data_IF_829751870884
#
_entry.id   IF_829751870884
#
_cell.length_a   1.000
_cell.length_b   1.000
_cell.length_c   1.000
_cell.angle_alpha   90.00
_cell.angle_beta   90.00
_cell.angle_gamma   90.00
#
_symmetry.space_group_name_H-M   'P 1'
#
loop_
_entity.id
_entity.type
_entity.pdbx_description
1 polymer ?
#
# COMPACT_ATOMS: atom_id res chain seq x y z
N UNK A 1 18.98 6.18 0.17
CA UNK A 1 18.51 5.54 1.31
C UNK A 1 19.59 5.41 2.49
N UNK A 2 19.42 4.76 3.58
CA UNK A 2 20.45 4.54 4.35
C UNK A 2 21.07 3.69 4.51
N UNK A 3 22.79 3.59 4.22
CA UNK A 3 23.67 2.81 4.87
C UNK A 3 23.00 1.30 5.12
N UNK A 4 22.33 1.42 5.98
CA UNK A 4 22.12 0.18 6.79
C UNK A 4 20.81 -0.69 5.79
N UNK A 5 19.95 0.39 5.54
CA UNK A 5 18.88 -0.48 4.78
C UNK A 5 18.91 -0.83 3.48
N UNK A 6 20.30 -0.01 2.97
CA UNK A 6 20.83 -0.72 1.60
C UNK A 6 21.96 -2.05 1.80
N UNK A 7 22.43 -2.13 3.28
CA UNK A 7 22.80 -3.70 3.41
C UNK A 7 22.14 -4.75 3.31
N UNK A 8 20.81 -4.33 4.57
CA UNK A 8 19.89 -5.26 4.54
C UNK A 8 19.31 -5.78 3.46
N UNK A 9 18.94 -5.07 2.41
CA UNK A 9 17.85 -4.98 1.17
C UNK A 9 19.19 -5.92 0.73
N UNK A 10 20.60 -5.79 0.26
CA UNK A 10 21.69 -6.57 -0.79
C UNK A 10 21.37 -7.89 -0.03
N UNK A 11 21.83 -8.26 1.56
CA UNK A 11 21.70 -9.36 1.94
C UNK A 11 20.64 -10.49 1.44
N UNK A 12 19.38 -9.59 1.78
CA UNK A 12 18.10 -10.47 1.05
C UNK A 12 18.09 -10.25 -0.26
N UNK A 13 18.32 -9.99 -1.19
CA UNK A 13 18.56 -10.03 -2.79
C UNK A 13 19.12 -11.31 -2.57
N UNK A 14 20.37 -11.39 -2.16
CA UNK A 14 21.85 -12.44 -2.24
C UNK A 14 20.90 -13.68 -1.64
N UNK A 15 20.28 -13.78 -0.58
CA UNK A 15 19.70 -15.16 -0.07
C UNK A 15 18.89 -15.28 -0.93
N UNK A 16 18.09 -14.46 -1.78
CA UNK A 16 17.00 -14.79 -3.15
C UNK A 16 17.40 -15.94 -4.11
N UNK A 17 18.80 -15.24 -4.31
CA UNK A 17 19.89 -16.07 -5.82
C UNK A 17 19.54 -17.06 -5.77
N UNK A 18 19.89 -17.96 -4.83
CA UNK A 18 19.90 -19.26 -4.83
C UNK A 18 18.41 -20.27 -4.87
N UNK A 19 18.08 -21.08 -5.38
CA UNK A 19 17.13 -21.56 -5.35
C UNK A 19 16.53 -22.14 -4.10
N UNK A 20 15.51 -22.60 -3.56
CA UNK A 20 15.10 -23.25 -2.26
C UNK A 20 15.43 -24.63 -2.60
N UNK A 21 16.42 -24.89 -1.80
CA UNK A 21 16.38 -26.50 -1.91
C UNK A 21 15.32 -27.36 -1.23
N UNK A 22 14.32 -28.00 -1.96
CA UNK A 22 13.12 -28.80 -1.26
C UNK A 22 13.53 -30.00 -1.25
N UNK A 23 13.43 -30.82 0.10
CA UNK A 23 13.74 -32.50 0.33
C UNK A 23 12.08 -32.88 0.55
N UNK A 24 11.61 -33.75 -0.66
CA UNK A 24 10.58 -34.28 -0.49
C UNK A 24 10.76 -35.51 0.50
N UNK A 25 9.60 -35.30 1.25
CA UNK A 25 9.34 -36.32 2.34
C UNK A 25 8.05 -37.17 2.57
N UNK A 26 7.93 -38.85 2.18
CA UNK A 26 7.25 -39.83 2.03
C UNK A 26 7.00 -40.01 3.97
N UNK A 27 5.65 -39.62 3.77
CA UNK A 27 5.04 -39.73 5.53
C UNK A 27 5.63 -41.63 5.76
N UNK A 28 6.09 -41.63 6.59
CA UNK A 28 5.94 -43.59 7.56
C UNK A 28 4.44 -43.72 7.74
N UNK A 29 3.47 -42.69 8.17
CA UNK A 29 2.42 -42.86 8.60
C UNK A 29 1.54 -42.41 8.15
N UNK A 30 0.44 -42.55 7.10
CA UNK A 30 -0.59 -41.70 6.90
C UNK A 30 -1.92 -42.26 7.20
N UNK A 31 -2.58 -41.53 7.89
CA UNK A 31 -4.17 -42.60 8.53
C UNK A 31 -4.81 -40.66 8.47
N UNK A 32 -6.45 -41.58 8.55
CA UNK A 32 -7.61 -40.51 7.87
C UNK A 32 -8.50 -40.91 9.24
N UNK A 33 -9.16 -39.54 9.55
CA UNK A 33 -10.05 -39.83 10.93
C UNK A 33 -11.18 -40.68 10.57
N UNK A 34 -11.24 -40.37 9.42
CA UNK A 34 -12.63 -41.78 9.25
C UNK A 34 -12.48 -43.08 9.06
N UNK A 35 -10.99 -43.63 9.45
CA UNK A 35 -10.40 -44.81 8.45
C UNK A 35 -10.59 -45.24 7.63
N UNK A 36 -10.93 -44.86 6.54
CA UNK A 36 -10.65 -45.11 5.13
C UNK A 36 -9.17 -44.77 4.82
N UNK A 37 -8.83 -45.49 3.66
CA UNK A 37 -7.27 -45.64 3.16
C UNK A 37 -6.66 -44.43 2.26
N UNK A 38 -5.37 -44.21 2.42
CA UNK A 38 -4.64 -43.13 1.87
C UNK A 38 -3.76 -44.07 1.48
N UNK A 39 -3.63 -43.93 0.38
CA UNK A 39 -2.26 -43.88 -0.64
C UNK A 39 -1.25 -43.08 -0.91
N UNK A 40 -0.14 -43.83 0.01
CA UNK A 40 1.25 -43.60 -0.27
C UNK A 40 2.31 -43.89 -1.41
N UNK A 41 1.94 -43.17 -3.06
CA UNK A 41 2.75 -43.35 -4.09
C UNK A 41 4.47 -43.25 -3.59
N UNK A 42 5.02 -43.81 -4.26
CA UNK A 42 6.45 -43.72 -4.72
C UNK A 42 6.79 -42.20 -4.97
N UNK A 43 8.05 -41.74 -3.96
CA UNK A 43 8.74 -40.64 -3.98
C UNK A 43 7.90 -40.32 -2.88
N UNK A 44 7.12 -40.86 -2.34
CA UNK A 44 6.25 -40.15 -1.05
C UNK A 44 5.03 -38.55 -1.62
N UNK A 45 4.78 -38.93 -2.77
CA UNK A 45 3.28 -38.50 -2.84
C UNK A 45 2.39 -39.39 -2.29
N UNK A 46 1.01 -38.84 -1.45
CA UNK A 46 -0.09 -38.79 -0.99
C UNK A 46 -1.05 -38.59 -1.92
N UNK A 47 -2.33 -39.71 -1.84
CA UNK A 47 -3.14 -39.90 -2.84
C UNK A 47 -4.31 -39.95 -2.26
N UNK A 48 -5.81 -39.40 -1.78
CA UNK A 48 -7.06 -39.81 -1.28
C UNK A 48 -8.02 -39.63 -2.51
N UNK A 49 -8.74 -41.06 -2.60
CA UNK A 49 -9.26 -41.38 -3.99
C UNK A 49 -10.82 -41.41 -3.44
N UNK A 50 -10.89 -42.04 -2.27
CA UNK A 50 -12.71 -41.75 -1.31
C UNK A 50 -12.72 -40.93 -0.77
N UNK A 51 -14.12 -40.11 -1.12
CA UNK A 51 -14.67 -38.72 -0.18
C UNK A 51 -15.43 -39.42 0.77
N UNK A 52 -15.30 -38.16 1.95
CA UNK A 52 -15.83 -38.14 2.60
C UNK A 52 -16.23 -36.92 2.99
N UNK A 53 -17.68 -36.53 4.21
CA UNK A 53 -17.58 -35.14 4.32
C UNK A 53 -16.97 -34.64 4.91
N UNK A 54 -16.28 -34.64 5.71
CA UNK A 54 -15.14 -34.24 6.55
C UNK A 54 -14.43 -35.51 7.21
N UNK A 55 -12.87 -34.97 6.94
CA UNK A 55 -12.10 -36.00 6.97
C UNK A 55 -11.09 -35.37 7.55
N UNK A 56 -10.44 -35.64 8.79
CA UNK A 56 -8.74 -35.01 8.98
C UNK A 56 -7.69 -36.23 8.69
N UNK A 57 -6.38 -35.84 8.14
CA UNK A 57 -5.57 -36.26 7.61
C UNK A 57 -4.40 -36.28 8.71
N UNK A 58 -3.79 -37.64 9.60
CA UNK A 58 -2.59 -37.07 10.22
C UNK A 58 -1.35 -38.30 9.27
N UNK A 59 -0.43 -37.33 9.16
CA UNK A 59 0.80 -37.85 8.53
C UNK A 59 1.78 -37.71 9.53
N UNK A 60 2.22 -38.70 9.82
CA UNK A 60 3.70 -38.54 10.13
C UNK A 60 5.10 -39.05 9.78
N UNK A 61 5.81 -37.69 9.80
CA UNK A 61 7.03 -38.29 8.78
C UNK A 61 8.58 -37.99 9.84
N UNK A 62 9.58 -38.21 8.90
CA UNK A 62 10.89 -37.97 9.44
C UNK A 62 11.34 -37.01 9.11
N UNK A 63 11.72 -35.90 10.07
CA UNK A 63 12.75 -35.09 10.06
C UNK A 63 14.44 -35.09 9.45
N UNK A 64 14.07 -34.74 7.94
CA UNK A 64 15.20 -35.45 6.87
C UNK A 64 16.46 -34.00 6.73
N UNK A 65 16.01 -32.87 7.36
CA UNK A 65 16.57 -32.07 7.46
C UNK A 65 17.29 -31.70 8.89
N UNK A 66 18.55 -30.95 8.83
CA UNK A 66 19.11 -30.49 10.07
C UNK A 66 18.78 -29.61 10.83
N UNK A 67 18.14 -28.47 10.31
CA UNK A 67 17.34 -27.51 10.69
C UNK A 67 16.22 -27.00 9.70
N UNK A 68 15.08 -27.65 10.42
CA UNK A 68 13.29 -26.99 9.41
C UNK A 68 13.26 -26.11 9.40
N UNK A 69 13.48 -25.20 8.43
CA UNK A 69 12.96 -23.54 8.70
C UNK A 69 11.85 -23.74 7.59
N UNK A 70 10.77 -24.37 7.09
CA UNK A 70 9.77 -24.49 6.64
C UNK A 70 9.46 -26.06 6.09
N UNK A 71 7.81 -25.93 6.48
CA UNK A 71 7.60 -27.07 5.50
C UNK A 71 6.40 -26.94 4.34
N UNK A 72 6.58 -27.42 3.57
CA UNK A 72 5.33 -27.05 1.96
C UNK A 72 4.43 -28.38 1.99
N UNK A 73 3.23 -27.58 1.63
CA UNK A 73 2.18 -28.86 1.02
C UNK A 73 2.66 -28.63 -0.34
N UNK A 74 2.61 -29.55 -1.04
CA UNK A 74 2.55 -29.06 -2.68
C UNK A 74 1.48 -30.22 -3.24
N UNK A 75 1.05 -28.83 -3.83
CA UNK A 75 -0.39 -30.14 -4.56
C UNK A 75 -0.59 -30.35 -5.95
N UNK A 76 -0.60 -31.74 -6.25
CA UNK A 76 -0.53 -32.28 -7.28
C UNK A 76 -1.46 -32.28 -8.24
N UNK A 77 -2.02 -31.87 -9.38
CA UNK A 77 -3.21 -31.80 -10.39
C UNK A 77 -2.90 -33.55 -10.86
N UNK A 78 -3.80 -33.85 -10.89
CA UNK A 78 -4.01 -35.38 -12.23
C UNK A 78 -5.15 -35.51 -12.82
N UNK A 79 -4.86 -36.07 -13.95
CA UNK A 79 -6.41 -35.68 -14.96
C UNK A 79 -7.27 -37.29 -14.71
N UNK A 80 -6.82 -37.98 -13.71
CA UNK A 80 -7.54 -39.04 -12.98
C UNK A 80 -8.51 -38.14 -11.47
N UNK A 81 -8.37 -37.15 -11.28
CA UNK A 81 -9.13 -36.15 -10.28
C UNK A 81 -10.06 -35.63 -10.90
N UNK A 82 -10.91 -35.63 -9.90
CA UNK A 82 -12.38 -34.40 -10.40
C UNK A 82 -11.89 -33.21 -10.63
N UNK A 83 -11.87 -32.62 -11.94
CA UNK A 83 -12.29 -31.23 -12.68
C UNK A 83 -10.34 -31.09 -12.70
N UNK A 84 -9.79 -31.96 -13.32
CA UNK A 84 -8.69 -32.37 -13.35
C UNK A 84 -7.21 -31.54 -12.16
N UNK A 85 -7.75 -32.04 -11.16
CA UNK A 85 -7.52 -30.56 -10.08
C UNK A 85 -6.47 -31.50 -9.06
N UNK A 86 -6.45 -31.15 -7.36
CA UNK A 86 -6.20 -31.51 -7.16
C UNK A 86 -6.34 -32.05 -5.60
N UNK A 87 -7.84 -31.98 -5.31
CA UNK A 87 -8.64 -32.04 -4.49
C UNK A 87 -9.70 -33.13 -4.71
N UNK A 88 -10.87 -33.63 -4.46
CA UNK A 88 -12.22 -33.97 -4.74
C UNK A 88 -13.54 -33.47 -4.70
N UNK A 89 -13.51 -32.53 -4.65
CA UNK A 89 -14.49 -30.79 -4.53
C UNK A 89 -14.78 -30.71 -6.05
N UNK A 90 -14.60 -31.83 -6.98
CA UNK A 90 -14.64 -31.25 -8.70
C UNK A 90 -13.21 -30.56 -8.93
N UNK A 91 -12.25 -31.18 -8.54
CA UNK A 91 -10.81 -30.25 -8.79
C UNK A 91 -10.19 -29.33 -7.49
N UNK A 92 -11.10 -28.67 -6.85
CA UNK A 92 -11.24 -27.60 -5.63
C UNK A 92 -10.79 -28.76 -3.68
N UNK A 93 -10.40 -27.66 -2.96
CA UNK A 93 -10.19 -29.03 -1.43
C UNK A 93 -10.76 -27.22 -0.57
N UNK A 94 -10.76 -27.55 0.73
CA UNK A 94 -10.64 -26.58 1.84
C UNK A 94 -10.22 -27.17 2.70
N UNK A 95 -8.72 -26.61 3.44
CA UNK A 95 -7.91 -27.03 4.27
C UNK A 95 -8.70 -25.99 5.32
N UNK A 96 -8.83 -26.54 6.20
CA UNK A 96 -9.30 -25.64 7.26
C UNK A 96 -8.48 -25.29 8.72
N UNK A 97 -7.84 -26.10 8.80
CA UNK A 97 -6.35 -25.96 9.68
C UNK A 97 -5.24 -26.98 9.59
N UNK A 98 -4.09 -26.42 10.08
CA UNK A 98 -2.97 -27.23 10.02
C UNK A 98 -2.49 -27.18 11.72
N UNK A 99 -2.19 -28.11 11.86
CA UNK A 99 -0.88 -28.51 13.22
C UNK A 99 -0.11 -29.11 12.96
N UNK A 100 0.82 -29.01 13.82
CA UNK A 100 2.72 -29.59 13.46
C UNK A 100 2.77 -29.55 15.16
N UNK A 101 3.27 -31.17 14.87
CA UNK A 101 3.40 -31.55 16.48
C UNK A 101 4.91 -32.36 16.10
N UNK A 102 5.87 -32.24 17.34
CA UNK A 102 7.04 -33.03 17.40
C UNK A 102 6.59 -34.20 18.42
N UNK A 103 7.41 -35.23 17.57
CA UNK A 103 7.17 -36.84 18.08
C UNK A 103 8.37 -37.11 18.86
N UNK A 104 8.49 -37.79 19.86
CA UNK A 104 9.32 -38.14 21.04
C UNK A 104 9.26 -39.29 21.62
N UNK A 105 9.20 -40.34 21.17
CA UNK A 105 9.00 -41.36 21.64
C UNK A 105 7.23 -41.49 21.56
N UNK A 106 6.69 -41.89 22.84
CA UNK A 106 5.47 -41.51 23.12
C UNK A 106 4.96 -40.11 23.82
N UNK A 107 5.78 -39.05 23.81
CA UNK A 107 5.27 -37.88 24.06
C UNK A 107 5.66 -37.46 22.25
N UNK A 108 3.86 -36.31 22.55
CA UNK A 108 4.21 -35.19 21.25
C UNK A 108 3.70 -33.80 21.72
N UNK A 109 4.46 -32.93 21.41
CA UNK A 109 4.29 -31.20 21.43
C UNK A 109 4.34 -30.83 20.68
N UNK A 110 2.64 -29.73 20.47
CA UNK A 110 2.56 -29.39 19.30
C UNK A 110 3.51 -27.96 18.86
N UNK A 111 4.02 -27.76 17.73
CA UNK A 111 4.64 -27.09 17.30
C UNK A 111 4.12 -25.09 17.58
N UNK A 112 4.44 -24.46 17.86
CA UNK A 112 3.83 -22.86 17.56
C UNK A 112 4.35 -22.71 16.13
N UNK A 113 3.39 -22.52 15.21
CA UNK A 113 3.26 -21.85 13.88
C UNK A 113 3.43 -20.18 14.07
N UNK A 114 4.21 -19.45 13.63
CA UNK A 114 4.93 -18.22 13.01
C UNK A 114 3.53 -17.49 12.10
N UNK A 115 3.73 -18.73 11.01
CA UNK A 115 3.04 -18.07 9.42
C UNK A 115 2.52 -19.03 8.66
N UNK A 116 1.56 -19.43 7.98
CA UNK A 116 1.45 -19.75 6.81
C UNK A 116 1.21 -19.12 5.77
N UNK A 117 1.51 -19.20 4.48
CA UNK A 117 2.05 -18.75 3.18
C UNK A 117 1.52 -19.51 2.40
N UNK A 118 0.76 -18.90 1.13
CA UNK A 118 0.48 -19.27 -0.15
C UNK A 118 1.04 -18.78 -1.39
N UNK A 119 1.11 -19.45 -2.17
CA UNK A 119 1.06 -18.94 -3.95
C UNK A 119 0.03 -18.29 -4.13
N UNK A 120 -1.13 -18.98 -4.22
CA UNK A 120 -2.65 -18.83 -4.81
C UNK A 120 -3.11 -18.84 -3.57
N UNK A 121 -4.46 -18.15 -3.60
CA UNK A 121 -5.81 -18.39 -2.45
C UNK A 121 -7.17 -18.37 -3.57
N UNK A 122 -8.15 -18.99 -2.99
CA UNK A 122 -9.25 -18.83 -3.92
C UNK A 122 -9.81 -17.30 -2.41
N UNK A 123 -10.80 -16.05 -3.63
CA UNK A 123 -11.25 -14.80 -2.82
C UNK A 123 -12.08 -15.58 -1.57
N UNK A 124 -12.02 -15.20 -0.22
CA UNK A 124 -12.72 -15.87 0.77
C UNK A 124 -11.94 -16.64 1.78
N UNK A 125 -11.14 -17.39 1.32
CA UNK A 125 -10.25 -18.48 1.67
C UNK A 125 -8.70 -17.87 1.74
N UNK A 126 -8.21 -17.58 3.14
CA UNK A 126 -7.25 -17.02 3.44
C UNK A 126 -6.41 -17.75 4.12
N UNK A 127 -4.62 -18.24 3.47
CA UNK A 127 -4.01 -18.95 4.02
C UNK A 127 -4.17 -19.58 5.58
N UNK A 128 -3.91 -17.72 5.98
CA UNK A 128 -3.37 -17.56 7.51
C UNK A 128 -5.01 -18.00 8.31
N UNK A 129 -6.41 -18.66 7.67
CA UNK A 129 -7.18 -18.90 8.56
C UNK A 129 -6.61 -20.33 8.89
N UNK A 130 -5.95 -21.25 8.21
CA UNK A 130 -5.42 -22.58 8.41
C UNK A 130 -4.61 -22.63 10.05
N UNK A 131 -4.39 -21.46 10.58
CA UNK A 131 -3.65 -21.44 11.75
C UNK A 131 -4.63 -21.36 12.91
N UNK A 132 -5.75 -20.49 12.94
CA UNK A 132 -6.96 -20.13 13.71
C UNK A 132 -7.74 -21.47 13.87
N UNK A 133 -8.07 -22.16 12.81
CA UNK A 133 -8.84 -22.76 12.82
C UNK A 133 -10.27 -22.50 12.66
N UNK A 134 -11.03 -22.70 11.71
CA UNK A 134 -12.03 -21.80 11.23
C UNK A 134 -13.50 -22.15 12.49
N UNK A 135 -14.22 -20.77 12.71
CA UNK A 135 -15.11 -20.79 12.75
C UNK A 135 -17.04 -20.73 12.26
N UNK A 136 -16.18 -20.33 10.85
CA UNK A 136 -16.96 -19.79 9.64
C UNK A 136 -17.05 -20.88 8.80
N UNK A 137 -18.57 -20.86 7.65
CA UNK A 137 -18.42 -21.31 6.76
C UNK A 137 -17.15 -21.44 5.41
N UNK A 138 -16.26 -20.32 5.53
CA UNK A 138 -15.35 -19.98 4.20
C UNK A 138 -14.25 -19.84 5.12
N UNK A 139 -13.40 -20.21 6.38
CA UNK A 139 -12.45 -20.63 6.65
C UNK A 139 -11.56 -21.87 6.42
N UNK A 140 -10.93 -20.86 5.53
CA UNK A 140 -9.44 -22.31 5.64
C UNK A 140 -8.63 -21.65 4.49
N UNK A 141 -8.14 -22.94 3.44
CA UNK A 141 -7.37 -22.60 2.08
C UNK A 141 -8.26 -23.29 1.33
N UNK A 142 -8.31 -22.33 0.25
CA UNK A 142 -8.59 -23.24 -0.39
C UNK A 142 -8.11 -22.85 -1.95
N UNK A 143 -8.30 -23.35 -3.37
CA UNK A 143 -7.57 -23.07 -4.97
C UNK A 143 -8.34 -23.10 -5.90
N UNK A 144 -9.72 -23.03 -5.29
CA UNK A 144 -10.93 -22.76 -6.38
C UNK A 144 -10.65 -21.22 -7.74
N UNK A 145 -11.28 -21.58 -8.86
CA UNK A 145 -9.92 -20.60 -9.95
C UNK A 145 -8.80 -21.21 -10.49
N UNK A 146 -8.14 -21.88 -9.99
CA UNK A 146 -6.77 -22.40 -10.73
C UNK A 146 -6.59 -23.82 -10.50
N UNK A 147 -7.77 -24.51 -10.22
CA UNK A 147 -7.72 -25.89 -9.47
C UNK A 147 -6.39 -26.62 -10.13
N UNK A 148 -6.52 -26.60 -12.06
CA UNK A 148 -5.83 -27.15 -12.89
C UNK A 148 -3.91 -27.24 -13.10
N UNK A 149 -3.64 -26.25 -11.74
CA UNK A 149 -2.42 -25.71 -11.75
C UNK A 149 -1.96 -26.38 -9.94
N UNK A 150 -0.76 -27.08 -10.05
CA UNK A 150 0.23 -27.52 -8.29
C UNK A 150 -0.02 -25.49 -7.72
N UNK A 151 -0.49 -26.23 -6.28
CA UNK A 151 -0.20 -24.93 -5.47
C UNK A 151 0.76 -25.12 -4.72
N UNK A 152 0.84 -24.35 -3.40
CA UNK A 152 1.90 -24.78 -2.96
C UNK A 152 2.10 -23.53 -1.19
N UNK A 153 1.74 -24.41 -0.20
CA UNK A 153 1.19 -24.08 1.04
C UNK A 153 2.39 -24.31 1.87
N UNK A 154 3.18 -23.01 2.09
CA UNK A 154 3.97 -23.15 2.86
C UNK A 154 4.02 -23.18 4.66
N UNK A 155 4.03 -23.58 5.66
CA UNK A 155 4.06 -23.26 7.22
C UNK A 155 5.73 -23.49 7.80
N UNK A 156 5.53 -22.14 8.56
CA UNK A 156 6.56 -21.76 8.85
C UNK A 156 6.64 -21.65 10.87
N UNK A 157 7.15 -22.38 11.35
CA UNK A 157 7.47 -22.78 12.66
C UNK A 157 7.89 -21.44 13.22
N UNK A 158 7.45 -20.87 14.35
CA UNK A 158 7.85 -19.83 15.44
C UNK A 158 9.57 -19.75 15.26
N UNK A 159 9.79 -20.92 15.38
CA UNK A 159 11.67 -21.06 15.29
C UNK A 159 11.62 -22.18 14.77
N UNK A 160 12.74 -22.13 13.99
CA UNK A 160 13.76 -22.93 13.40
C UNK A 160 13.52 -24.59 14.30
N UNK A 161 13.52 -25.14 13.49
CA UNK A 161 13.76 -27.18 14.59
C UNK A 161 14.66 -27.84 13.94
N UNK A 162 15.58 -28.17 14.91
CA UNK A 162 16.97 -29.19 15.15
C UNK A 162 15.98 -30.15 14.88
N UNK A 163 17.30 -31.01 14.00
CA UNK A 163 16.83 -32.43 13.78
C UNK A 163 17.06 -33.32 15.30
N UNK A 164 18.17 -32.62 16.01
CA UNK A 164 18.18 -33.20 17.20
C UNK A 164 17.15 -33.47 18.25
N UNK A 165 16.66 -32.19 17.99
CA UNK A 165 15.63 -32.07 18.90
C UNK A 165 14.20 -32.97 18.03
N UNK A 166 13.75 -32.92 17.38
CA UNK A 166 12.54 -34.15 16.30
C UNK A 166 12.81 -34.79 15.75
N UNK A 167 13.14 -36.08 15.69
CA UNK A 167 13.43 -37.01 15.25
C UNK A 167 11.99 -37.29 13.79
N UNK A 168 11.33 -36.91 14.63
CA UNK A 168 9.70 -37.25 14.01
C UNK A 168 8.63 -36.20 13.94
N UNK A 169 8.31 -35.92 12.75
CA UNK A 169 7.20 -34.64 12.81
C UNK A 169 5.50 -35.24 12.43
N UNK A 170 4.70 -35.02 13.20
CA UNK A 170 3.03 -35.26 12.89
C UNK A 170 2.29 -34.13 12.09
N UNK A 171 1.91 -33.81 11.18
CA UNK A 171 0.94 -33.15 10.37
C UNK A 171 0.34 -33.44 10.29
N UNK A 172 -1.04 -32.75 10.59
CA UNK A 172 -2.49 -32.93 11.03
C UNK A 172 -3.30 -31.70 10.10
N UNK A 173 -3.77 -32.48 8.72
CA UNK A 173 -4.71 -31.34 7.84
C UNK A 173 -6.13 -31.50 8.26
N UNK A 174 -6.56 -30.87 8.43
CA UNK A 174 -8.37 -31.16 9.10
C UNK A 174 -9.10 -30.51 8.03
N UNK A 175 -10.45 -31.15 7.70
CA UNK A 175 -11.09 -30.67 6.61
C UNK A 175 -12.85 -31.03 7.30
N UNK A 176 -13.11 -29.32 8.07
CA UNK A 176 -14.01 -29.15 8.49
C UNK A 176 -14.95 -28.47 7.59
N UNK A 177 -14.73 -28.09 6.59
CA UNK A 177 -15.72 -27.56 5.89
C UNK A 177 -16.47 -27.63 5.29
N UNK A 178 -18.05 -27.24 5.48
CA UNK A 178 -19.22 -27.58 5.61
C UNK A 178 -19.69 -28.17 3.47
N UNK A 179 -18.50 -27.34 2.72
CA UNK A 179 -18.65 -27.63 1.44
C UNK A 179 -18.26 -29.42 0.93
N UNK A 180 -19.22 -30.13 0.51
CA UNK A 180 -19.14 -31.52 0.45
C UNK A 180 -18.19 -31.64 -0.69
N UNK A 181 -17.40 -32.91 0.46
CA UNK A 181 -16.06 -33.66 -1.00
C UNK A 181 -15.14 -32.38 -0.88
N UNK A 182 -14.66 -31.35 -0.49
CA UNK A 182 -13.56 -30.86 -0.69
C UNK A 182 -12.69 -31.09 0.47
N UNK A 183 -12.22 -32.26 0.29
CA UNK A 183 -11.08 -32.78 0.43
C UNK A 183 -10.05 -32.69 -0.27
N UNK A 184 -8.47 -32.45 0.62
CA UNK A 184 -7.28 -32.07 -0.58
C UNK A 184 -7.05 -33.74 -1.11
N UNK A 185 -6.80 -34.03 -2.26
CA UNK A 185 -6.60 -35.39 -2.99
C UNK A 185 -5.25 -35.84 -3.24
N UNK A 186 -5.15 -35.20 -4.08
CA UNK A 186 -3.49 -35.00 -4.12
C UNK A 186 -2.13 -34.45 -3.90
N UNK A 187 -1.24 -34.62 -3.11
CA UNK A 187 -0.11 -33.66 -2.60
C UNK A 187 1.32 -34.13 -2.12
N UNK A 188 2.15 -33.37 -2.01
CA UNK A 188 3.74 -34.33 -1.23
C UNK A 188 3.73 -33.18 -0.34
N UNK A 189 5.11 -33.78 0.82
CA UNK A 189 5.01 -33.21 1.85
C UNK A 189 6.66 -32.86 1.79
N UNK A 190 6.98 -31.27 1.75
CA UNK A 190 8.51 -31.25 1.12
C UNK A 190 8.87 -30.26 2.78
N UNK A 191 10.38 -30.81 2.95
CA UNK A 191 11.08 -29.72 3.80
C UNK A 191 12.12 -28.95 3.74
N UNK A 192 12.79 -27.66 3.79
CA UNK A 192 13.76 -27.39 3.15
C UNK A 192 14.25 -26.70 4.95
N UNK A 193 15.83 -26.14 4.80
CA UNK A 193 16.48 -25.23 5.54
C UNK A 193 16.87 -23.80 5.43
N UNK A 194 16.18 -23.56 3.99
CA UNK A 194 16.23 -22.16 4.12
C UNK A 194 15.00 -21.61 4.36
N UNK A 195 15.16 -20.89 5.10
CA UNK A 195 14.54 -19.52 5.87
C UNK A 195 14.13 -18.13 5.01
N UNK A 196 14.63 -18.57 3.66
CA UNK A 196 14.03 -17.19 2.75
C UNK A 196 13.24 -18.02 1.63
N UNK A 197 12.63 -19.28 2.11
CA UNK A 197 11.56 -19.61 1.13
C UNK A 197 10.42 -18.80 1.39
N UNK A 198 10.12 -18.92 2.40
CA UNK A 198 8.82 -17.79 2.84
C UNK A 198 8.75 -16.24 2.03
N UNK A 199 9.83 -15.98 1.86
CA UNK A 199 10.12 -14.47 0.83
C UNK A 199 9.77 -14.89 -0.59
N UNK A 200 10.18 -15.84 -1.33
CA UNK A 200 10.56 -16.45 -2.39
C UNK A 200 8.63 -17.04 -2.79
N UNK A 201 7.80 -17.55 -1.84
CA UNK A 201 6.37 -17.70 -2.07
C UNK A 201 5.90 -16.77 -2.29
N UNK A 202 6.05 -15.80 -0.98
CA UNK A 202 4.83 -14.34 -0.73
C UNK A 202 5.10 -13.43 -2.41
N UNK A 203 6.31 -13.90 -3.04
CA UNK A 203 6.76 -12.49 -3.93
C UNK A 203 6.24 -12.95 -5.37
N UNK A 204 5.95 -11.79 -5.94
CA UNK A 204 5.38 -11.84 -7.50
C UNK A 204 6.71 -12.79 -8.70
N UNK A 205 6.19 -13.56 -8.96
CA UNK A 205 7.31 -14.63 -9.79
C UNK A 205 8.52 -13.19 -10.48
N UNK A 206 7.41 -12.37 -11.28
CA UNK A 206 8.17 -10.86 -12.10
C UNK A 206 9.21 -10.54 -11.08
N UNK A 207 9.20 -10.23 -9.78
CA UNK A 207 9.83 -9.96 -8.91
C UNK A 207 11.34 -10.71 -8.38
N UNK A 208 10.35 -11.75 -8.12
CA UNK A 208 12.03 -12.94 -8.58
C UNK A 208 12.72 -12.82 -9.45
N UNK A 209 12.07 -12.93 -10.88
CA UNK A 209 12.94 -12.90 -11.86
C UNK A 209 14.43 -11.40 -11.87
N UNK A 210 13.59 -10.43 -11.81
CA UNK A 210 14.50 -9.27 -11.55
C UNK A 210 15.25 -9.38 -10.31
N UNK A 211 14.71 -9.81 -9.19
CA UNK A 211 16.16 -9.80 -8.41
C UNK A 211 17.18 -11.32 -8.99
N UNK A 212 17.02 -11.96 -9.26
CA UNK A 212 17.55 -12.82 -9.85
C UNK A 212 18.83 -12.68 -10.98
N UNK A 213 17.84 -11.47 -11.74
CA UNK A 213 19.29 -10.28 -12.10
C UNK A 213 19.84 -9.77 -11.64
N UNK A 214 21.30 -9.82 -11.92
CA UNK A 214 22.29 -8.91 -10.62
C UNK A 214 21.61 -7.34 -11.11
N UNK A 215 22.09 -6.56 -9.58
CA UNK A 215 21.49 -5.14 -9.60
C UNK A 215 22.26 -4.80 -10.69
N UNK A 216 23.66 -4.58 -11.37
CA UNK A 216 24.34 -3.88 -12.61
C UNK A 216 23.49 -4.37 -13.65
N UNK A 217 22.82 -5.89 -13.69
CA UNK A 217 21.94 -5.97 -15.11
C UNK A 217 20.33 -5.34 -14.99
N UNK A 218 20.23 -4.81 -14.15
CA UNK A 218 18.71 -4.15 -13.83
C UNK A 218 18.72 -2.71 -14.09
N UNK A 219 17.24 -2.58 -14.97
CA UNK A 219 17.24 -0.83 -15.46
C UNK A 219 16.88 0.10 -13.94
N UNK A 220 16.57 1.37 -13.79
CA UNK A 220 16.62 2.41 -13.03
C UNK A 220 15.28 1.81 -12.25
N UNK A 221 14.31 1.49 -13.24
CA UNK A 221 12.53 1.21 -12.64
C UNK A 221 12.33 -0.14 -11.94
N UNK A 222 13.62 -0.96 -12.23
CA UNK A 222 13.53 -2.67 -11.98
C UNK A 222 13.95 -2.22 -10.55
N UNK A 223 15.10 -1.51 -10.74
CA UNK A 223 15.72 -1.31 -8.68
C UNK A 223 14.97 -0.41 -8.13
N UNK A 224 13.92 0.47 -8.59
CA UNK A 224 12.92 0.98 -7.78
C UNK A 224 11.98 -0.05 -7.02
N UNK A 225 11.64 -0.43 -7.96
CA UNK A 225 10.38 -1.89 -7.90
C UNK A 225 10.89 -2.69 -7.30
N UNK A 226 12.13 -3.19 -6.87
CA UNK A 226 12.76 -4.31 -5.76
C UNK A 226 12.78 -3.51 -4.39
N UNK A 227 13.67 -2.19 -4.65
CA UNK A 227 13.71 -1.37 -3.70
C UNK A 227 12.28 -1.09 -2.43
N UNK A 228 11.26 -0.89 -3.41
CA UNK A 228 10.25 -0.69 -3.16
C UNK A 228 9.72 -1.87 -2.30
N UNK A 229 9.42 -3.16 -2.78
CA UNK A 229 8.69 -4.06 -2.17
C UNK A 229 9.76 -4.42 -1.59
N UNK A 230 10.73 -4.59 -0.67
CA UNK A 230 11.52 -4.43 0.47
C UNK A 230 10.98 -3.64 1.22
N UNK A 231 11.32 -2.17 0.66
CA UNK A 231 10.61 -1.48 2.25
C UNK A 231 9.31 -1.79 2.49
N UNK A 232 8.66 -1.80 2.05
CA UNK A 232 6.96 -2.10 2.50
C UNK A 232 6.51 -3.63 3.07
N UNK A 233 7.00 -4.56 2.20
CA UNK A 233 6.90 -5.79 2.77
C UNK A 233 7.84 -6.83 3.35
N UNK A 234 9.20 -6.67 3.60
CA UNK A 234 10.32 -7.34 4.05
C UNK A 234 11.01 -6.74 4.95
N UNK A 235 11.77 -6.07 4.76
CA UNK A 235 12.86 -4.99 5.84
C UNK A 235 12.11 -4.89 7.39
N UNK A 236 13.12 -5.78 8.43
CA UNK A 236 12.20 -6.15 9.42
C UNK A 236 12.78 -4.45 9.70
N UNK A 237 13.48 -4.03 9.79
CA UNK A 237 13.85 -2.63 10.55
C UNK A 237 12.85 -1.53 10.43
N UNK A 238 12.27 -1.62 9.36
CA UNK A 238 11.01 -0.59 9.04
C UNK A 238 9.43 -1.37 9.97
N UNK A 239 9.56 -2.18 10.04
CA UNK A 239 8.29 -3.08 11.12
C UNK A 239 7.60 -1.59 12.14
N UNK A 240 8.31 -1.47 13.07
CA UNK A 240 7.98 -0.29 13.71
C UNK A 240 7.06 1.04 12.75
N UNK A 241 7.93 1.28 11.90
CA UNK A 241 7.67 2.59 11.32
C UNK A 241 6.17 2.51 10.37
N UNK A 242 6.03 0.99 10.01
CA UNK A 242 5.44 0.81 9.12
C UNK A 242 3.76 0.48 10.26
N UNK A 243 3.92 -0.24 11.22
CA UNK A 243 3.01 -0.45 12.29
C UNK A 243 2.63 1.39 12.57
N UNK A 244 3.47 1.64 13.08
CA UNK A 244 2.90 3.75 13.47
C UNK A 244 2.35 4.57 12.13
N UNK A 245 2.68 4.23 10.94
CA UNK A 245 1.61 4.31 10.15
C UNK A 245 0.73 4.17 10.17
N UNK A 246 0.32 2.15 10.06
CA UNK A 246 -0.74 1.97 9.26
C UNK A 246 -2.02 2.62 10.74
N UNK A 247 -1.43 2.76 12.36
CA UNK A 247 -1.89 3.43 13.14
C UNK A 247 -2.33 4.24 12.70
N UNK A 248 -1.49 5.52 12.37
CA UNK A 248 -1.82 6.97 12.21
C UNK A 248 -2.64 7.12 11.16
N UNK A 249 -2.62 6.15 10.03
CA UNK A 249 -3.92 6.41 9.09
C UNK A 249 -4.82 6.36 9.33
N UNK A 250 -5.34 4.86 10.44
CA UNK A 250 -6.51 4.40 10.94
C UNK A 250 -6.66 5.23 11.85
N UNK A 251 -5.98 5.61 12.61
CA UNK A 251 -6.55 7.17 13.38
C UNK A 251 -6.83 8.50 12.93
N UNK A 252 -6.29 8.64 11.80
CA UNK A 252 -6.73 9.92 10.72
C UNK A 252 -8.39 9.87 10.28
N UNK A 253 -8.46 8.51 9.61
CA UNK A 253 -9.41 7.98 8.73
C UNK A 253 -10.94 7.99 9.73
N UNK A 254 -10.77 7.53 11.13
CA UNK A 254 -11.68 7.34 12.35
C UNK A 254 -11.76 8.81 12.63
N UNK A 255 -11.10 9.66 12.44
CA UNK A 255 -11.48 11.09 12.29
C UNK A 255 -12.65 11.66 11.55
N UNK A 256 -14.05 11.56 11.89
CA UNK A 256 -15.11 12.06 11.58
C UNK A 256 -15.20 13.36 12.10
N UNK A 257 -15.73 13.79 11.06
CA UNK A 257 -16.16 15.64 11.23
C UNK A 257 -16.84 15.41 11.60
N UNK A 258 -17.21 16.06 13.22
CA UNK A 258 -18.32 16.44 14.22
C UNK A 258 -19.68 17.06 13.01
N UNK A 259 -19.25 18.24 12.06
CA UNK A 259 -20.28 18.41 11.24
C UNK A 259 -19.25 19.18 10.07
N UNK A 260 -19.78 19.02 8.78
CA UNK A 260 -18.78 19.35 7.61
C UNK A 260 -18.96 20.74 7.11
N UNK A 261 -18.18 21.69 6.93
CA UNK A 261 -18.62 23.12 6.37
C UNK A 261 -18.22 22.94 5.51
N UNK A 262 -19.20 23.48 3.86
CA UNK A 262 -18.88 23.61 2.96
C UNK A 262 -17.97 25.03 2.87
N UNK A 263 -16.80 24.24 1.89
CA UNK A 263 -15.79 24.91 1.20
C UNK A 263 -15.52 25.33 0.29
N UNK A 264 -15.26 26.21 -0.11
CA UNK A 264 -15.00 26.47 -1.73
C UNK A 264 -13.66 26.35 -1.82
N UNK A 265 -13.60 25.35 -2.89
CA UNK A 265 -12.80 24.75 -3.64
C UNK A 265 -12.59 24.99 -4.97
N UNK A 266 -11.47 25.09 -5.58
CA UNK A 266 -11.75 25.52 -7.29
C UNK A 266 -12.04 23.82 -7.72
N UNK A 267 -12.74 24.16 -8.73
CA UNK A 267 -12.90 22.88 -9.96
C UNK A 267 -12.06 21.96 -10.26
N UNK A 268 -11.75 21.20 -10.03
CA UNK A 268 -10.51 19.90 -10.89
C UNK A 268 -11.67 19.64 -12.42
N UNK A 269 -10.96 20.16 -13.79
CA UNK A 269 -11.13 19.22 -14.45
C UNK A 269 -11.84 21.16 -15.40
N UNK A 270 -13.27 20.00 -16.04
CA UNK A 270 -14.18 21.32 -16.62
C UNK A 270 -14.55 22.43 -16.04
N UNK A 271 -13.61 23.45 -15.96
CA UNK A 271 -14.41 25.20 -15.51
C UNK A 271 -15.42 25.42 -16.22
N UNK A 272 -17.00 25.94 -15.71
CA UNK A 272 -17.80 27.16 -16.08
C UNK A 272 -17.79 27.62 -16.85
N UNK A 273 -18.20 27.82 -18.00
CA UNK A 273 -18.06 29.20 -19.67
C UNK A 273 -19.19 29.97 -18.60
N UNK A 274 -18.27 31.29 -19.03
CA UNK A 274 -18.93 32.74 -18.55
C UNK A 274 -19.40 33.78 -19.42
N UNK A 275 -20.33 34.61 -19.51
CA UNK A 275 -21.02 35.30 -21.06
C UNK A 275 -21.25 36.18 -20.21
N UNK A 276 -20.87 37.23 -21.28
CA UNK A 276 -21.59 38.54 -20.67
C UNK A 276 -23.33 38.17 -20.62
N UNK A 277 -23.99 39.09 -19.50
CA UNK A 277 -24.93 38.94 -19.30
C UNK A 277 -25.68 40.61 -19.75
N UNK A 278 -26.75 41.18 -21.32
CA UNK A 278 -27.00 42.10 -21.21
C UNK A 278 -27.82 42.75 -20.21
N UNK A 279 -27.32 44.07 -19.19
CA UNK A 279 -27.78 44.71 -18.76
C UNK A 279 -28.15 43.57 -17.27
N UNK A 280 -27.36 42.62 -16.67
CA UNK A 280 -27.36 41.69 -16.17
C UNK A 280 -29.03 40.57 -15.86
N UNK A 281 -29.02 40.52 -17.09
CA UNK A 281 -30.17 39.70 -17.28
C UNK A 281 -29.93 38.32 -17.82
N UNK A 282 -29.62 37.19 -16.83
CA UNK A 282 -28.51 35.98 -17.19
C UNK A 282 -29.76 34.99 -18.51
N UNK A 283 -30.99 35.34 -18.92
CA UNK A 283 -31.75 34.85 -20.28
C UNK A 283 -31.48 35.40 -21.24
N UNK A 284 -30.78 36.80 -21.43
CA UNK A 284 -29.98 37.54 -22.42
C UNK A 284 -28.43 37.46 -22.50
N UNK A 285 -27.83 36.58 -22.80
CA UNK A 285 -26.41 36.00 -22.87
C UNK A 285 -25.72 36.69 -23.84
N UNK A 286 -24.48 37.05 -24.12
CA UNK A 286 -23.78 37.72 -25.04
C UNK A 286 -22.97 36.88 -25.46
N UNK A 287 -21.44 37.62 -25.41
CA UNK A 287 -20.39 36.68 -25.72
C UNK A 287 -20.00 36.25 -24.74
N UNK A 288 -19.01 35.13 -25.06
CA UNK A 288 -18.19 34.42 -23.92
C UNK A 288 -17.31 35.02 -22.86
N UNK A 289 -16.88 34.92 -21.91
CA UNK A 289 -15.83 36.06 -21.06
C UNK A 289 -14.59 35.10 -20.71
N UNK A 290 -13.36 35.12 -20.98
CA UNK A 290 -12.99 34.90 -20.05
C UNK A 290 -11.62 35.83 -18.66
N UNK A 291 -11.29 34.72 -17.76
CA UNK A 291 -10.70 35.43 -17.28
C UNK A 291 -9.35 36.29 -17.07
N UNK A 292 -9.32 37.44 -16.44
CA UNK A 292 -8.65 38.49 -17.33
C UNK A 292 -8.05 39.45 -16.31
N UNK A 293 -7.26 40.43 -15.90
CA UNK A 293 -7.06 41.42 -15.16
C UNK A 293 -7.67 43.04 -15.78
N UNK A 294 -7.95 43.65 -14.88
CA UNK A 294 -8.53 44.78 -15.39
C UNK A 294 -7.36 45.18 -16.61
N UNK A 295 -7.19 45.92 -17.89
CA UNK A 295 -6.25 46.31 -18.62
C UNK A 295 -5.73 47.72 -18.39
N UNK A 296 -6.43 48.76 -17.36
CA UNK A 296 -6.06 49.89 -16.75
C UNK A 296 -5.57 49.61 -16.02
N UNK A 297 -5.05 48.55 -15.22
CA UNK A 297 -4.49 48.77 -14.16
C UNK A 297 -2.75 47.77 -14.28
N UNK A 298 -2.49 47.37 -15.66
CA UNK A 298 -1.51 46.35 -16.02
C UNK A 298 -1.33 46.19 -17.62
N UNK A 299 -0.75 47.49 -18.39
CA UNK A 299 -1.24 47.06 -19.93
C UNK A 299 -0.52 45.68 -20.37
N UNK A 300 0.81 45.44 -19.41
CA UNK A 300 1.66 44.04 -19.86
C UNK A 300 0.14 42.69 -19.83
N UNK A 301 -0.60 43.13 -18.39
CA UNK A 301 -1.19 41.62 -18.71
C UNK A 301 -2.36 41.68 -18.98
N UNK A 302 -2.52 42.48 -19.94
CA UNK A 302 -4.24 42.42 -21.29
C UNK A 302 -3.45 41.89 -21.76
N UNK A 303 -2.30 41.09 -22.17
CA UNK A 303 -1.83 40.31 -23.49
C UNK A 303 -2.28 38.65 -23.26
N UNK A 304 -2.56 38.63 -21.96
CA UNK A 304 -3.06 37.07 -21.58
C UNK A 304 -1.57 36.64 -20.53
N UNK A 305 -1.11 37.36 -20.33
CA UNK A 305 0.15 36.97 -19.37
C UNK A 305 -0.50 37.30 -17.89
N UNK A 306 0.14 36.37 -17.06
CA UNK A 306 0.14 36.66 -15.43
C UNK A 306 0.73 37.72 -15.26
N UNK A 307 0.44 38.27 -14.07
CA UNK A 307 1.50 39.33 -13.44
C UNK A 307 2.50 39.13 -12.98
N UNK A 308 3.62 38.79 -13.67
CA UNK A 308 4.82 37.99 -13.45
C UNK A 308 5.55 37.69 -14.61
N UNK A 309 5.17 37.65 -15.91
CA UNK A 309 5.98 38.18 -16.65
C UNK A 309 6.66 36.28 -17.24
N UNK A 310 5.03 35.60 -16.45
CA UNK A 310 5.51 34.28 -17.03
C UNK A 310 4.19 33.65 -17.86
N UNK A 311 4.37 34.08 -19.17
CA UNK A 311 3.33 33.66 -20.36
C UNK A 311 2.63 32.04 -19.89
N UNK A 312 3.20 31.63 -19.62
CA UNK A 312 2.52 29.92 -19.27
C UNK A 312 1.12 29.87 -18.00
N UNK A 313 1.97 30.75 -17.21
CA UNK A 313 0.63 30.49 -15.64
C UNK A 313 -0.51 31.25 -16.43
N UNK A 314 -1.47 30.05 -15.92
CA UNK A 314 -3.31 30.90 -16.18
C UNK A 314 -3.35 32.16 -15.34
N UNK A 315 -4.29 32.68 -15.84
CA UNK A 315 -5.14 34.16 -15.42
C UNK A 315 -6.27 33.24 -14.89
N UNK A 316 -6.27 33.36 -13.22
CA UNK A 316 -6.93 32.85 -12.46
C UNK A 316 -6.85 33.92 -11.44
N UNK A 317 -7.65 33.93 -10.13
CA UNK A 317 -8.08 34.50 -9.33
C UNK A 317 -6.48 34.10 -8.33
N UNK A 318 -5.60 33.44 -8.52
CA UNK A 318 -4.47 33.41 -7.75
C UNK A 318 -3.19 34.20 -8.06
N UNK A 319 -3.64 34.31 -10.03
CA UNK A 319 -2.91 35.46 -10.72
C UNK A 319 -2.86 37.09 -10.03
N UNK A 320 -4.48 37.26 -9.97
CA UNK A 320 -4.80 38.34 -9.19
C UNK A 320 -4.31 38.87 -7.87
N UNK A 321 -4.48 37.84 -7.09
CA UNK A 321 -3.92 37.86 -6.00
C UNK A 321 -2.12 38.21 -5.18
N UNK A 322 -1.49 37.24 -6.27
CA UNK A 322 -0.21 37.28 -6.24
C UNK A 322 0.09 38.96 -6.87
N UNK A 323 -0.99 39.60 -8.05
CA UNK A 323 -0.08 40.62 -8.76
C UNK A 323 -0.43 41.70 -7.36
N UNK A 324 -1.54 41.77 -6.72
CA UNK A 324 -1.88 42.39 -5.80
C UNK A 324 -0.85 43.02 -4.49
N UNK A 325 -0.17 41.93 -4.33
CA UNK A 325 1.09 42.10 -3.47
C UNK A 325 2.36 42.11 -3.97
N UNK A 326 2.19 42.06 -5.21
CA UNK A 326 3.69 42.25 -6.29
C UNK A 326 4.11 43.26 -6.03
N UNK A 327 5.83 43.34 -6.42
CA UNK A 327 6.05 44.99 -6.42
C UNK A 327 6.02 45.95 -7.25
N UNK A 328 5.48 45.45 -8.50
CA UNK A 328 4.85 46.10 -9.33
C UNK A 328 3.37 46.90 -9.19
N UNK A 329 2.97 46.67 -8.31
CA UNK A 329 1.51 47.06 -8.22
C UNK A 329 2.23 48.48 -5.90
N UNK A 330 2.38 49.24 -6.86
CA UNK A 330 2.78 50.11 -5.81
C UNK A 330 1.23 50.41 -4.52
N UNK A 331 0.47 50.87 -5.09
CA UNK A 331 -0.86 50.99 -4.44
C UNK A 331 -1.49 50.11 -3.10
N UNK A 332 -0.95 48.76 -3.13
CA UNK A 332 -1.60 48.06 -2.18
C UNK A 332 -0.69 48.11 -0.56
N UNK A 333 1.02 48.41 -1.04
CA UNK A 333 1.57 49.43 0.16
C UNK A 333 1.91 50.61 0.95
N UNK A 334 1.40 51.28 -0.70
CA UNK A 334 0.75 52.56 0.37
C UNK A 334 -0.63 52.71 1.03
N UNK A 335 -1.99 51.98 0.45
CA UNK A 335 -2.41 51.42 1.47
C UNK A 335 -2.70 51.20 2.81
N UNK A 336 -1.85 49.91 2.41
CA UNK A 336 -1.45 49.44 4.08
C UNK A 336 -0.70 50.14 4.97
N UNK A 337 0.34 51.11 4.36
CA UNK A 337 0.80 52.24 5.16
C UNK A 337 0.40 52.87 5.85
N UNK A 338 -0.52 53.68 4.83
CA UNK A 338 -1.31 54.71 5.40
C UNK A 338 -2.61 54.10 6.59
N UNK A 339 -2.83 53.36 6.35
CA UNK A 339 -3.97 52.80 7.29
C UNK A 339 -3.15 51.99 8.87
N UNK A 340 -1.99 51.78 8.92
CA UNK A 340 -1.13 51.31 10.00
C UNK A 340 -0.89 52.98 10.21
N UNK A 341 -0.29 53.84 9.38
CA UNK A 341 0.14 55.46 10.30
C UNK A 341 -0.93 55.97 10.91
N UNK A 342 -2.30 56.10 10.05
CA UNK A 342 -3.56 56.52 10.78
C UNK A 342 -3.98 55.67 12.03
N UNK A 343 -4.07 54.81 12.63
CA UNK A 343 -4.23 54.11 13.23
C UNK A 343 -3.54 53.78 14.11
N UNK A 344 -2.01 54.95 13.96
CA UNK A 344 -1.00 55.09 15.22
C UNK A 344 -1.45 56.82 15.58
N UNK A 345 -1.42 57.49 14.38
CA UNK A 345 -1.30 59.09 14.88
C UNK A 345 -2.84 59.78 14.62
N UNK A 346 -3.90 58.74 14.13
CA UNK A 346 -5.05 59.25 14.31
C UNK A 346 -5.95 59.66 12.76
N UNK A 347 -4.67 60.18 11.72
CA UNK A 347 -5.08 60.75 10.95
C UNK A 347 -3.90 60.10 9.25
N UNK A 348 -4.40 59.45 8.31
CA UNK A 348 -3.64 58.87 7.34
C UNK A 348 -2.59 60.10 6.67
N UNK A 349 -1.98 59.95 6.21
CA UNK A 349 -0.54 60.66 5.17
C UNK A 349 -1.92 61.05 4.80
N UNK A 350 -2.52 60.40 3.51
CA UNK A 350 -3.90 60.67 2.96
C UNK A 350 -5.15 60.80 3.61
N UNK A 351 -5.32 61.51 4.26
CA UNK A 351 -6.72 61.69 4.70
C UNK A 351 -8.03 61.24 4.20
N UNK A 352 -8.06 60.94 2.86
CA UNK A 352 -8.74 60.15 2.50
C UNK A 352 -8.87 58.72 2.53
N UNK A 353 -8.61 57.80 3.72
CA UNK A 353 -7.68 56.68 3.57
C UNK A 353 -8.65 55.37 2.59
N UNK A 354 -9.91 55.76 2.30
CA UNK A 354 -10.32 54.69 1.71
C UNK A 354 -10.22 55.30 0.44
N UNK A 355 -9.37 56.13 0.05
CA UNK A 355 -9.66 56.60 -1.86
C UNK A 355 -8.25 57.73 -2.36
N UNK A 356 -7.76 56.19 -2.93
CA UNK A 356 -6.35 56.98 -3.53
C UNK A 356 -6.20 57.53 -4.69
N UNK A 357 -7.42 56.58 -5.18
CA UNK A 357 -7.74 57.54 -7.21
C UNK A 357 -7.49 59.29 -6.59
N UNK A 358 -8.30 59.73 -8.03
CA UNK A 358 -8.54 60.97 -8.36
C UNK A 358 -9.55 61.68 -7.42
N UNK A 359 -10.45 60.94 -6.99
CA UNK A 359 -11.16 61.83 -5.81
C UNK A 359 -11.12 61.94 -4.85
N UNK A 360 -9.81 61.31 -4.22
CA UNK A 360 -8.91 61.44 -2.99
C UNK A 360 -7.75 62.60 -2.64
N UNK A 361 -7.77 63.05 -1.31
CA UNK A 361 -7.20 63.82 -0.71
C UNK A 361 -5.23 63.20 -1.59
N UNK A 362 -4.57 64.31 -1.71
CA UNK A 362 -3.09 64.27 -2.09
C UNK A 362 -2.61 63.93 -0.91
N UNK A 363 -1.32 62.75 -0.61
CA UNK A 363 -0.86 62.63 0.55
C UNK A 363 -0.21 64.15 0.86
N UNK A 364 -0.34 64.43 2.28
CA UNK A 364 0.51 65.61 3.03
C UNK A 364 1.96 65.12 2.59
N UNK A 365 2.66 63.96 2.70
CA UNK A 365 4.30 63.71 2.68
C UNK A 365 4.30 62.47 2.19
N UNK A 366 4.31 62.65 0.50
CA UNK A 366 4.30 61.99 -0.42
C UNK A 366 5.99 61.01 -0.14
N UNK A 367 6.64 61.55 -0.33
CA UNK A 367 8.38 60.88 -0.29
C UNK A 367 8.18 60.21 1.11
N UNK A 368 7.16 59.94 2.37
CA UNK A 368 7.82 59.57 3.00
C UNK A 368 6.74 58.28 3.40
N UNK A 369 5.31 58.34 2.61
CA UNK A 369 4.68 57.58 2.46
C UNK A 369 5.32 56.25 1.53
N UNK A 370 6.16 57.25 0.13
CA UNK A 370 6.34 56.27 -0.40
C UNK A 370 7.74 55.48 -0.04
N UNK A 371 8.32 56.00 1.16
CA UNK A 371 9.73 54.92 1.59
C UNK A 371 9.18 54.19 2.36
N UNK A 372 8.34 54.78 3.39
CA UNK A 372 7.28 53.38 4.11
C UNK A 372 6.77 52.35 3.42
N UNK A 373 6.61 52.57 2.04
CA UNK A 373 5.78 51.20 1.17
C UNK A 373 6.85 50.63 0.82
N UNK A 374 8.19 51.28 0.47
CA UNK A 374 8.98 50.08 -0.48
C UNK A 374 9.67 48.89 0.90
N UNK A 375 9.65 50.27 2.34
CA UNK A 375 10.12 49.43 3.44
C UNK A 375 9.35 48.37 3.95
N UNK A 376 7.89 48.54 4.00
CA UNK A 376 7.18 47.04 4.05
C UNK A 376 6.93 46.07 3.20
N UNK A 377 7.14 47.16 2.01
CA UNK A 377 7.71 45.30 0.96
C UNK A 377 9.14 44.38 0.91
N UNK A 378 9.98 45.39 1.02
CA UNK A 378 11.36 44.93 0.99
C UNK A 378 11.42 43.85 2.65
N UNK A 379 10.60 44.74 3.64
CA UNK A 379 10.76 43.59 4.82
C UNK A 379 9.53 41.99 4.71
N UNK A 380 9.37 41.68 3.72
CA UNK A 380 8.57 40.85 3.39
C UNK A 380 7.22 40.91 4.04
N UNK A 381 6.15 42.26 4.27
CA UNK A 381 4.98 42.59 4.80
C UNK A 381 5.43 42.56 6.29
N UNK A 382 6.50 42.63 7.05
CA UNK A 382 6.45 42.80 8.43
C UNK A 382 5.77 43.70 9.14
N UNK A 383 4.61 44.49 9.18
CA UNK A 383 3.82 45.17 9.91
C UNK A 383 4.87 45.67 11.01
N UNK A 384 5.20 44.34 11.84
CA UNK A 384 5.96 44.85 13.16
C UNK A 384 7.76 45.63 13.32
N UNK A 385 7.95 45.66 11.88
CA UNK A 385 8.99 46.23 11.63
C UNK A 385 8.88 47.60 11.54
N UNK A 386 7.18 47.72 10.89
CA UNK A 386 7.08 49.14 10.64
C UNK A 386 6.49 50.03 11.45
N UNK A 387 6.02 49.41 12.54
CA UNK A 387 5.79 50.21 13.93
C UNK A 387 6.74 50.17 14.67
#
# INVERSE_FOLDING_TARGET
>A
MTPELDTEQMRWENALQRDTQWKVVAPASAVRTSGKEIDVEPQGTVLVTSSAEKDDYDLEFPCVVERLAALRIRTLPADTLPGRGSGLGGGNFVITRIRVHEIAGDKSRELPLDRVVADYHQQGFEPEDVLRGGKGNEDGWAVGGQIDKPHELLIVPATPIARSESKRLRLTIEHQSPHKDHLLARFQIEQTEDATAVDKVRMPNELLKMIRQSRSGRSDDQVALVSHYFRHEVAESLLPVRRALLAAKADRDSIKPMTTVPVMQELTGEHRTTHLQHRGNYLDIGPEVTAGLPAVFCEECAAGSAAGGDADRPVDRMALANWLVSDRNPLTARVQVNRIWEALFGQGLVVTSEEFGSQGELPTHPELLDWLAVELMESGWNSKALI
#
